data_IF_332895041443
#
_entry.id   IF_332895041443
#
_cell.length_a   1.000
_cell.length_b   1.000
_cell.length_c   1.000
_cell.angle_alpha   90.00
_cell.angle_beta   90.00
_cell.angle_gamma   90.00
#
_symmetry.space_group_name_H-M   'P 1'
#
loop_
_entity.id
_entity.type
_entity.pdbx_description
1 polymer ?
#
# COMPACT_ATOMS: atom_id res chain seq x y z
N UNK A 1 -17.45 3.98 -5.65
CA UNK A 1 -16.76 2.66 -6.04
C UNK A 1 -15.58 2.47 -6.84
N UNK A 2 -15.74 2.80 -7.86
CA UNK A 2 -14.27 2.86 -8.55
C UNK A 2 -13.59 3.62 -8.47
N UNK A 3 -13.39 5.33 -8.27
CA UNK A 3 -12.60 5.88 -7.42
C UNK A 3 -12.06 5.56 -6.26
N UNK A 4 -12.56 4.87 -5.19
CA UNK A 4 -12.28 4.01 -4.20
C UNK A 4 -11.43 3.36 -4.55
N UNK A 5 -11.50 2.23 -5.22
CA UNK A 5 -10.34 1.33 -5.89
C UNK A 5 -9.42 1.89 -6.58
N UNK A 6 -9.28 2.97 -7.05
CA UNK A 6 -8.23 3.36 -7.78
C UNK A 6 -7.46 4.00 -6.68
N UNK A 7 -7.89 4.88 -5.76
CA UNK A 7 -7.19 5.31 -4.93
C UNK A 7 -6.32 4.80 -4.03
N UNK A 8 -7.22 3.89 -3.51
CA UNK A 8 -6.44 2.33 -2.32
C UNK A 8 -5.53 2.09 -3.46
N UNK A 9 -5.37 1.24 -4.85
CA UNK A 9 -4.55 0.62 -5.25
C UNK A 9 -3.45 1.36 -5.45
N UNK A 10 -3.42 3.11 -6.00
CA UNK A 10 -2.82 3.84 -5.75
C UNK A 10 -2.13 4.39 -4.55
N UNK A 11 -2.56 3.81 -3.03
CA UNK A 11 -2.10 4.01 -1.65
C UNK A 11 -1.11 2.91 -1.82
N UNK A 12 -1.57 1.74 -2.20
CA UNK A 12 -0.70 0.88 -1.70
C UNK A 12 0.78 0.53 -3.13
N UNK A 13 0.56 1.34 -3.86
CA UNK A 13 1.72 1.65 -4.90
C UNK A 13 2.79 2.71 -3.93
N UNK A 14 2.44 3.34 -3.46
CA UNK A 14 2.77 4.51 -2.61
C UNK A 14 3.55 4.02 -1.20
N UNK A 15 2.67 3.30 -0.96
CA UNK A 15 3.43 2.43 0.40
C UNK A 15 4.83 1.66 0.14
N UNK A 16 4.48 0.80 -0.75
CA UNK A 16 5.59 0.15 -1.44
C UNK A 16 6.63 0.71 -1.99
N UNK A 17 6.50 2.09 -3.24
CA UNK A 17 7.40 2.99 -3.67
C UNK A 17 8.28 3.52 -2.36
N UNK A 18 7.28 3.69 -1.19
CA UNK A 18 7.83 4.71 0.21
C UNK A 18 9.11 3.23 0.93
N UNK A 19 8.38 2.27 0.92
CA UNK A 19 9.16 1.05 2.19
C UNK A 19 10.29 0.65 1.45
N UNK A 20 10.44 0.21 -0.21
CA UNK A 20 11.35 0.32 -1.50
C UNK A 20 12.74 1.14 -0.82
N UNK A 21 12.29 2.68 -0.85
CA UNK A 21 13.06 3.50 -0.64
C UNK A 21 13.40 3.40 0.86
N UNK A 22 12.61 3.27 1.73
CA UNK A 22 13.38 2.80 3.46
C UNK A 22 14.22 1.90 2.82
N UNK A 23 14.12 0.67 2.63
CA UNK A 23 15.20 -0.61 2.48
C UNK A 23 16.16 0.16 1.64
N UNK A 24 16.61 0.96 0.67
CA UNK A 24 17.94 1.01 0.01
C UNK A 24 18.32 1.87 0.82
N UNK A 25 17.61 3.05 1.40
CA UNK A 25 18.83 4.17 2.24
C UNK A 25 18.88 3.61 4.15
N UNK A 26 18.47 2.86 4.31
CA UNK A 26 19.14 2.03 5.76
C UNK A 26 20.38 1.91 5.19
N UNK A 27 20.87 1.44 6.21
CA UNK A 27 22.79 1.73 7.04
C UNK A 27 23.06 1.60 8.66
N UNK A 28 24.01 1.62 8.52
CA UNK A 28 24.65 1.66 10.16
C UNK A 28 24.00 0.51 11.00
N UNK A 29 23.92 0.15 12.19
CA UNK A 29 23.96 -0.49 13.16
C UNK A 29 22.73 -1.96 13.09
N UNK A 30 21.19 -1.00 12.19
CA UNK A 30 20.40 -1.41 12.04
C UNK A 30 20.55 -2.36 11.02
N UNK A 31 21.83 -2.18 10.05
CA UNK A 31 21.26 -2.40 8.92
C UNK A 31 20.80 -3.67 8.18
N UNK A 32 21.12 -5.01 9.29
CA UNK A 32 21.34 -6.51 8.91
C UNK A 32 19.56 -6.89 9.22
N UNK A 33 19.26 -5.66 10.05
CA UNK A 33 17.59 -6.20 10.55
C UNK A 33 16.51 -5.57 9.72
N UNK A 34 17.16 -4.03 9.86
CA UNK A 34 16.31 -3.55 9.30
C UNK A 34 15.83 -3.42 7.48
N UNK A 35 17.21 -3.61 7.21
CA UNK A 35 17.33 -3.32 5.50
C UNK A 35 16.37 -4.78 5.09
N UNK A 36 17.07 -6.15 5.47
CA UNK A 36 16.55 -7.30 4.81
C UNK A 36 15.49 -7.92 5.67
N UNK A 37 15.53 -8.09 6.43
CA UNK A 37 14.28 -8.50 7.44
C UNK A 37 12.94 -7.64 8.28
N UNK A 38 13.49 -6.17 7.72
CA UNK A 38 11.96 -5.60 8.57
C UNK A 38 11.47 -4.70 6.84
N UNK A 39 12.28 -3.86 6.20
CA UNK A 39 11.28 -3.13 4.78
C UNK A 39 11.97 -3.94 3.61
N UNK A 40 12.78 -4.99 3.69
CA UNK A 40 12.85 -6.01 2.56
C UNK A 40 11.68 -6.99 2.29
N UNK A 41 11.40 -7.31 3.69
CA UNK A 41 10.02 -8.34 3.31
C UNK A 41 8.99 -7.14 3.46
N UNK A 42 8.59 -6.29 4.04
CA UNK A 42 7.54 -5.25 3.65
C UNK A 42 7.17 -4.96 2.35
N UNK A 43 8.04 -4.46 1.45
CA UNK A 43 8.07 -4.19 0.53
C UNK A 43 7.70 -4.74 -1.07
N UNK A 44 8.51 -6.13 -0.43
CA UNK A 44 7.71 -7.32 -1.31
C UNK A 44 6.88 -7.90 -1.04
N UNK A 45 6.43 -7.86 0.05
CA UNK A 45 4.93 -8.68 0.30
C UNK A 45 3.81 -7.43 -0.25
N UNK A 46 4.12 -6.29 -0.12
CA UNK A 46 2.97 -5.26 -0.62
C UNK A 46 2.97 -5.27 -2.64
N UNK A 47 4.30 -5.72 -2.88
CA UNK A 47 4.09 -6.17 -4.54
C UNK A 47 3.06 -7.40 -3.98
N UNK A 48 3.31 -8.19 -3.98
CA UNK A 48 2.66 -9.99 -3.84
C UNK A 48 0.72 -9.10 -4.24
N UNK A 49 0.63 -8.10 -2.58
CA UNK A 49 -0.93 -7.50 -2.28
C UNK A 49 -1.29 -6.71 -3.72
N UNK A 50 -0.70 -5.77 -4.01
CA UNK A 50 -0.62 -4.90 -5.30
C UNK A 50 -0.96 -5.85 -6.35
N UNK A 51 -0.43 -6.91 -6.92
CA UNK A 51 -1.10 -7.45 -8.10
C UNK A 51 -2.70 -7.94 -7.72
N UNK A 52 -2.95 -9.22 -6.62
CA UNK A 52 -4.16 -9.43 -6.19
C UNK A 52 -5.25 -8.40 -6.03
N UNK A 53 -4.87 -7.56 -5.52
CA UNK A 53 -5.72 -6.32 -5.19
C UNK A 53 -6.05 -5.74 -6.95
N UNK A 54 -5.29 -5.42 -7.65
CA UNK A 54 -5.74 -5.02 -9.09
C UNK A 54 -6.34 -6.04 -9.83
N UNK A 55 -6.18 -7.32 -9.48
CA UNK A 55 -7.29 -8.23 -10.44
C UNK A 55 -8.40 -8.64 -10.02
N UNK A 56 -8.75 -8.34 -8.48
CA UNK A 56 -9.77 -8.62 -7.94
C UNK A 56 -10.44 -7.31 -8.28
N UNK A 57 -9.85 -6.25 -8.51
CA UNK A 57 -10.73 -4.50 -8.59
C UNK A 57 -10.97 -4.70 -9.83
N UNK A 58 -10.22 -5.09 -10.98
CA UNK A 58 -10.83 -5.27 -12.43
C UNK A 58 -12.51 -6.06 -12.43
N UNK A 59 -12.44 -7.17 -11.35
CA UNK A 59 -13.38 -8.13 -11.58
C UNK A 59 -14.85 -6.95 -11.38
N UNK A 60 -14.19 -6.64 -10.28
CA UNK A 60 -15.51 -5.83 -9.24
C UNK A 60 -16.02 -5.34 -9.87
N UNK A 61 -15.32 -4.01 -10.52
CA UNK A 61 -15.36 -2.81 -11.53
C UNK A 61 -15.95 -2.83 -12.67
N UNK A 62 -15.70 -4.29 -13.45
CA UNK A 62 -15.77 -4.57 -14.48
C UNK A 62 -15.26 -3.11 -15.76
N UNK A 63 -13.98 -3.23 -15.23
CA UNK A 63 -13.12 -2.03 -16.22
C UNK A 63 -11.26 -2.26 -16.03
N UNK A 64 -10.59 -2.28 -16.97
CA UNK A 64 -9.52 -2.25 -16.56
C UNK A 64 -8.87 -1.17 -16.18
N UNK A 65 -9.83 0.37 -15.82
CA UNK A 65 -9.20 1.36 -15.47
C UNK A 65 -7.96 1.62 -14.49
N UNK A 66 -8.89 0.46 -13.61
CA UNK A 66 -7.97 0.37 -12.20
C UNK A 66 -6.81 0.00 -12.26
N UNK A 67 -6.27 -0.37 -13.37
CA UNK A 67 -5.15 -1.30 -13.88
C UNK A 67 -3.91 -0.21 -14.53
N UNK A 68 -4.74 1.30 -14.62
CA UNK A 68 -4.40 2.10 -15.57
C UNK A 68 -2.73 2.83 -14.58
N UNK A 69 -1.56 2.78 -15.86
CA UNK A 69 -0.51 3.15 -14.88
C UNK A 69 -0.10 4.36 -14.99
N UNK A 70 -0.91 5.00 -15.80
CA UNK A 70 -0.33 6.66 -15.27
C UNK A 70 -1.81 6.92 -14.57
N UNK A 71 -2.92 6.93 -14.09
CA UNK A 71 -3.74 6.76 -13.13
C UNK A 71 -3.23 6.73 -11.85
N UNK A 72 -2.92 5.52 -12.01
CA UNK A 72 -1.88 5.04 -10.94
C UNK A 72 -0.73 5.86 -10.11
N UNK A 73 0.22 6.01 -10.97
CA UNK A 73 1.18 6.81 -10.78
C UNK A 73 1.05 8.05 -10.56
N UNK A 74 -0.06 8.97 -10.91
CA UNK A 74 -0.41 10.40 -10.31
C UNK A 74 -0.99 10.58 -9.40
N UNK A 75 -1.83 8.98 -8.78
CA UNK A 75 -2.42 9.01 -7.54
C UNK A 75 -0.92 8.73 -6.56
N UNK A 76 -0.46 7.58 -6.63
CA UNK A 76 1.06 6.88 -5.77
C UNK A 76 1.61 8.63 -5.29
N UNK A 77 1.46 9.43 -6.71
CA UNK A 77 2.42 10.77 -6.50
C UNK A 77 1.98 11.28 -5.03
N UNK A 78 0.61 12.03 -5.52
CA UNK A 78 0.03 12.78 -4.48
C UNK A 78 -0.02 12.44 -3.35
N UNK A 79 -0.34 10.98 -2.74
CA UNK A 79 -0.10 10.14 -1.57
C UNK A 79 1.24 10.24 -1.33
N UNK A 80 2.29 10.22 -2.19
CA UNK A 80 4.28 10.45 -1.61
C UNK A 80 3.90 11.68 -1.29
N UNK A 81 3.76 12.68 -1.74
CA UNK A 81 3.44 14.30 -0.99
C UNK A 81 2.81 14.50 -0.10
N UNK A 82 2.13 13.66 0.65
CA UNK A 82 1.90 13.56 2.24
C UNK A 82 2.98 13.42 3.13
N UNK A 83 3.64 12.54 2.37
CA UNK A 83 4.45 11.45 3.52
C UNK A 83 6.21 12.31 3.47
N UNK A 84 6.94 12.40 4.44
CA UNK A 84 8.09 12.33 4.55
C UNK A 84 9.07 11.67 3.90
N UNK A 85 10.24 11.79 3.20
CA UNK A 85 11.00 10.77 2.52
C UNK A 85 11.55 10.20 3.35
N UNK A 86 11.98 8.54 3.56
CA UNK A 86 12.97 8.49 4.17
C UNK A 86 14.42 8.51 3.79
N UNK A 87 14.69 9.18 2.81
CA UNK A 87 15.96 9.31 2.34
C UNK A 87 16.45 10.41 2.97
N UNK A 88 17.71 10.45 3.88
CA UNK A 88 18.41 11.35 4.77
C UNK A 88 17.89 11.18 6.00
N UNK A 89 17.20 10.26 6.31
CA UNK A 89 16.76 10.25 8.10
C UNK A 89 17.63 9.17 8.75
N UNK A 90 17.47 9.23 9.74
CA UNK A 90 17.87 8.58 10.77
C UNK A 90 17.29 6.88 11.00
N UNK A 91 17.36 6.02 11.39
CA UNK A 91 16.88 4.43 11.26
C UNK A 91 15.28 4.49 12.10
N UNK A 92 15.20 5.40 13.51
CA UNK A 92 14.35 5.47 14.47
C UNK A 92 13.23 6.43 13.87
N UNK A 93 13.22 7.43 12.80
CA UNK A 93 12.65 8.08 12.29
C UNK A 93 11.72 7.76 11.12
N UNK A 94 13.20 6.80 10.27
CA UNK A 94 12.64 6.00 9.11
C UNK A 94 11.47 4.98 9.45
N UNK A 95 11.77 4.26 10.89
CA UNK A 95 10.73 3.16 11.20
C UNK A 95 9.02 4.09 12.19
N UNK A 96 9.43 5.72 12.74
CA UNK A 96 8.28 5.57 12.86
C UNK A 96 7.29 6.59 11.95
N UNK A 97 8.22 6.85 10.65
CA UNK A 97 6.87 7.74 9.47
C UNK A 97 6.71 6.61 9.17
N UNK A 98 7.41 5.45 8.63
CA UNK A 98 6.78 3.87 8.14
C UNK A 98 5.69 3.31 8.40
N UNK A 99 5.90 3.30 10.07
CA UNK A 99 4.53 2.48 11.10
C UNK A 99 3.37 4.01 11.14
N UNK A 100 3.80 5.40 10.78
CA UNK A 100 2.61 6.36 10.57
C UNK A 100 1.94 5.67 8.59
N UNK A 101 3.01 5.83 8.20
CA UNK A 101 2.63 5.27 6.68
C UNK A 101 1.21 4.29 6.58
N UNK A 102 2.17 3.03 7.65
CA UNK A 102 1.01 1.99 7.80
C UNK A 102 -0.15 2.01 8.04
N UNK A 103 -0.72 2.46 9.33
CA UNK A 103 -1.49 3.18 10.17
C UNK A 103 -2.83 3.74 9.07
N UNK A 104 -2.20 4.90 8.64
CA UNK A 104 -3.23 5.42 7.07
C UNK A 104 -3.47 4.34 6.20
N UNK A 105 -2.44 3.46 5.44
CA UNK A 105 -2.90 2.59 4.88
C UNK A 105 -3.95 1.39 5.55
N UNK A 106 -4.08 0.85 6.55
CA UNK A 106 -4.94 0.15 7.21
C UNK A 106 -6.27 1.03 7.46
N UNK A 107 -6.24 2.05 7.81
CA UNK A 107 -7.39 3.03 7.99
C UNK A 107 -8.27 3.84 6.54
N UNK A 108 -7.63 3.46 5.43
CA UNK A 108 -8.03 3.44 3.87
C UNK A 108 -8.70 1.73 3.46
N UNK A 109 -7.49 0.95 3.82
CA UNK A 109 -8.21 -0.12 3.32
C UNK A 109 -9.44 -0.43 4.25
N UNK A 110 -9.93 -0.05 5.26
CA UNK A 110 -10.99 0.05 6.27
C UNK A 110 -12.35 0.82 5.87
N UNK A 111 -11.79 2.08 4.83
CA UNK A 111 -12.82 2.74 4.57
C UNK A 111 -13.56 2.59 3.34
N UNK A 112 -12.05 1.28 2.24
CA UNK A 112 -12.45 0.54 0.80
C UNK A 112 -13.59 -0.34 1.21
N UNK A 113 -12.99 -1.50 2.61
CA UNK A 113 -14.34 -2.01 2.85
C UNK A 113 -15.33 -1.72 3.04
N UNK A 114 -16.07 -0.50 4.20
CA UNK A 114 -16.96 -0.04 3.83
C UNK A 114 -17.59 0.72 2.76
N UNK A 115 -16.89 0.94 1.94
CA UNK A 115 -17.33 1.39 0.72
C UNK A 115 -18.19 0.33 -0.53
N UNK A 116 -17.03 -0.80 -0.35
CA UNK A 116 -17.63 -1.63 -1.38
C UNK A 116 -18.86 -2.44 -1.08
N UNK A 117 -18.99 -3.06 0.97
CA UNK A 117 -20.15 -3.29 1.61
C UNK A 117 -21.26 -2.37 1.17
N UNK A 118 -21.34 -0.94 1.13
CA UNK A 118 -22.35 -0.16 0.81
C UNK A 118 -23.07 -0.19 -0.59
N UNK A 119 -22.31 -0.35 -1.63
CA UNK A 119 -22.32 -0.99 -2.91
C UNK A 119 -22.97 -2.27 -3.20
N UNK A 120 -22.98 -2.73 -2.24
CA UNK A 120 -23.01 -4.62 -2.59
C UNK A 120 -21.99 -5.27 -3.58
N UNK A 121 -20.38 -4.18 -3.57
CA UNK A 121 -19.64 -5.45 -4.65
C UNK A 121 -18.55 -5.66 -3.83
N UNK A 122 -18.72 -6.19 -2.47
CA UNK A 122 -18.10 -7.12 -1.49
C UNK A 122 -18.24 -8.75 -1.96
N UNK A 123 -17.22 -8.83 -2.79
CA UNK A 123 -17.18 -10.23 -2.85
C UNK A 123 -16.63 -11.05 -1.63
N UNK A 124 -17.08 -12.50 -1.89
CA UNK A 124 -16.07 -13.51 -0.41
C UNK A 124 -14.94 -12.87 -0.76
N UNK A 125 -14.13 -13.61 -2.13
CA UNK A 125 -12.98 -13.23 -2.56
C UNK A 125 -12.31 -11.78 -1.93
N UNK A 126 -12.65 -10.89 -2.32
CA UNK A 126 -12.18 -9.44 -1.82
C UNK A 126 -12.58 -9.28 -0.71
N UNK A 127 -13.39 -9.61 0.44
CA UNK A 127 -13.80 -9.69 1.91
C UNK A 127 -12.54 -10.65 2.33
N UNK A 128 -11.74 -11.45 2.13
CA UNK A 128 -11.22 -12.36 2.04
C UNK A 128 -9.23 -11.84 2.37
N UNK A 129 -9.47 -11.05 0.74
CA UNK A 129 -8.54 -10.69 1.03
C UNK A 129 -7.92 -9.74 1.48
N UNK A 130 -9.34 -8.73 1.52
CA UNK A 130 -8.99 -7.29 2.47
C UNK A 130 -8.87 -7.63 4.21
N UNK A 131 -9.38 -8.79 4.53
CA UNK A 131 -9.40 -9.68 5.91
C UNK A 131 -7.80 -10.20 6.27
N UNK A 132 -7.08 -10.69 5.20
CA UNK A 132 -5.75 -10.80 4.88
C UNK A 132 -4.67 -10.06 4.77
N UNK A 133 -4.82 -8.90 4.47
CA UNK A 133 -4.46 -7.58 4.17
C UNK A 133 -4.50 -7.06 5.58
N UNK A 134 -5.33 -6.24 5.89
CA UNK A 134 -5.79 -5.97 7.31
C UNK A 134 -4.61 -6.65 8.44
N UNK A 135 -4.53 -8.25 8.08
CA UNK A 135 -3.74 -8.11 9.12
C UNK A 135 -2.31 -8.87 8.95
N UNK A 136 -1.53 -8.42 7.96
CA UNK A 136 -0.37 -8.46 7.59
C UNK A 136 0.76 -6.84 7.34
N UNK A 137 -0.52 -6.20 7.44
CA UNK A 137 -0.37 -4.62 7.92
C UNK A 137 -0.21 -4.23 8.94
#
# INVERSE_FOLDING_TARGET
MLDALISYIGCTKALQAWFHSAHQVTKGAGFAGDHVNLYGEIYNGIIEDFDKLVEKSIIIADTEEVACPIVLTKVSARVLDRYKSPAQQGGDVIAALGLDFMRDHIANLTELYKILESCGALTLGMDDYLAAAANQY
#
